data_IF_872059492523
#
_entry.id   IF_872059492523
#
_cell.length_a   1.000
_cell.length_b   1.000
_cell.length_c   1.000
_cell.angle_alpha   90.00
_cell.angle_beta   90.00
_cell.angle_gamma   90.00
#
_symmetry.space_group_name_H-M   'P 1'
#
loop_
_entity.id
_entity.type
_entity.pdbx_description
1 polymer ?
#
# COMPACT_ATOMS: atom_id res chain seq x y z
N UNK A 1 22.39 -38.50 11.30
CA UNK A 1 21.67 -37.55 10.84
C UNK A 1 20.62 -37.60 11.14
N UNK A 2 19.41 -36.27 11.73
CA UNK A 2 18.31 -36.32 11.89
C UNK A 2 17.48 -36.14 11.44
N UNK A 3 16.82 -35.89 10.35
CA UNK A 3 15.97 -35.53 9.44
C UNK A 3 14.53 -36.26 9.89
N UNK A 4 13.82 -36.18 10.70
CA UNK A 4 12.62 -36.93 11.08
C UNK A 4 11.49 -36.69 9.73
N UNK A 5 11.22 -35.22 9.50
CA UNK A 5 10.29 -35.40 8.52
C UNK A 5 10.68 -34.76 7.07
N UNK A 6 11.91 -35.66 6.97
CA UNK A 6 12.30 -35.66 5.70
C UNK A 6 12.56 -34.28 5.07
N UNK A 7 12.60 -32.83 5.49
CA UNK A 7 12.65 -31.97 4.84
C UNK A 7 14.41 -31.49 3.94
N UNK A 8 15.25 -31.97 4.64
CA UNK A 8 16.44 -31.95 3.74
C UNK A 8 16.53 -33.19 2.72
N UNK A 9 15.83 -34.54 3.10
CA UNK A 9 15.63 -35.19 2.09
C UNK A 9 14.95 -34.69 1.07
N UNK A 10 14.16 -34.27 1.16
CA UNK A 10 12.62 -33.56 0.21
C UNK A 10 13.62 -32.80 -0.83
N UNK A 11 14.55 -32.40 -0.57
CA UNK A 11 15.31 -31.25 -1.17
C UNK A 11 16.85 -32.14 -1.94
N UNK A 12 17.18 -32.89 -1.42
CA UNK A 12 18.05 -34.11 -1.68
C UNK A 12 19.47 -33.05 -0.97
N UNK A 13 18.95 -32.17 0.01
CA UNK A 13 20.13 -31.52 0.98
C UNK A 13 20.76 -32.34 1.88
N UNK A 14 21.78 -32.13 2.63
CA UNK A 14 22.39 -32.20 4.13
C UNK A 14 22.04 -31.00 5.17
N UNK A 15 21.61 -31.61 6.62
CA UNK A 15 21.44 -30.75 7.64
C UNK A 15 22.55 -29.03 7.53
N UNK A 16 23.87 -29.45 6.60
CA UNK A 16 25.07 -28.59 6.69
C UNK A 16 24.80 -27.59 5.73
N UNK A 17 23.64 -27.80 4.65
CA UNK A 17 23.40 -27.63 3.66
C UNK A 17 23.49 -25.55 3.68
N UNK A 18 23.98 -24.50 3.04
CA UNK A 18 23.76 -23.48 2.94
C UNK A 18 22.18 -22.80 2.87
N UNK A 19 21.68 -21.73 3.19
CA UNK A 19 20.42 -21.31 2.57
C UNK A 19 20.29 -20.85 1.10
N UNK A 20 21.49 -20.37 0.62
CA UNK A 20 21.63 -20.37 -0.66
C UNK A 20 21.32 -21.89 -1.76
N UNK A 21 21.91 -22.88 -0.92
CA UNK A 21 21.63 -24.20 -1.55
C UNK A 21 20.34 -24.60 -1.35
N UNK A 22 19.84 -24.45 -0.52
CA UNK A 22 18.19 -24.99 0.06
C UNK A 22 17.45 -23.87 -1.00
N UNK A 23 17.67 -22.45 -1.42
CA UNK A 23 17.02 -21.73 -2.46
C UNK A 23 16.96 -22.48 -3.93
N UNK A 24 18.34 -22.58 -4.29
CA UNK A 24 18.65 -22.75 -5.25
C UNK A 24 18.36 -24.64 -5.77
N UNK A 25 18.25 -25.64 -4.97
CA UNK A 25 17.71 -26.42 -4.99
C UNK A 25 16.18 -27.22 -5.39
N UNK A 26 15.59 -26.04 -4.63
CA UNK A 26 13.79 -25.42 -4.56
C UNK A 26 13.35 -25.02 -5.79
N UNK A 27 14.55 -24.37 -6.33
CA UNK A 27 13.75 -23.58 -7.50
C UNK A 27 14.10 -24.14 -8.51
N UNK A 28 15.14 -25.14 -8.39
CA UNK A 28 15.10 -26.39 -9.51
C UNK A 28 14.58 -27.68 -9.39
N UNK A 29 14.20 -28.04 -8.55
CA UNK A 29 12.75 -29.07 -8.08
C UNK A 29 11.57 -28.44 -8.40
N UNK A 30 11.05 -27.40 -7.48
CA UNK A 30 9.62 -26.65 -8.04
C UNK A 30 9.20 -27.23 -9.44
N UNK A 31 10.54 -26.75 -10.14
CA UNK A 31 10.45 -26.50 -11.77
C UNK A 31 10.05 -27.36 -12.62
N UNK A 32 10.52 -29.04 -12.03
CA UNK A 32 10.21 -30.47 -12.53
C UNK A 32 9.23 -30.79 -12.03
N UNK A 33 8.60 -30.59 -10.53
CA UNK A 33 7.47 -31.34 -9.72
C UNK A 33 6.05 -30.37 -10.02
N UNK A 34 6.47 -29.32 -11.06
CA UNK A 34 4.85 -28.16 -11.17
C UNK A 34 3.71 -29.44 -11.92
N UNK A 35 2.60 -29.60 -10.52
CA UNK A 35 1.43 -30.24 -11.23
C UNK A 35 1.06 -29.90 -12.68
N UNK A 36 0.84 -28.57 -13.12
CA UNK A 36 0.69 -28.11 -14.80
C UNK A 36 1.39 -28.72 -15.44
N UNK A 37 3.02 -29.15 -15.18
CA UNK A 37 3.95 -29.47 -15.98
C UNK A 37 3.63 -31.33 -15.86
N UNK A 38 2.59 -31.80 -15.70
CA UNK A 38 2.71 -33.51 -15.12
C UNK A 38 3.78 -34.05 -14.30
N UNK A 39 3.99 -32.73 -13.15
CA UNK A 39 4.67 -33.57 -12.01
C UNK A 39 3.69 -34.00 -10.61
N UNK A 40 4.18 -34.89 -10.40
CA UNK A 40 3.76 -35.12 -8.86
C UNK A 40 3.31 -34.19 -7.78
N UNK A 41 2.20 -34.49 -7.12
CA UNK A 41 1.71 -33.47 -6.44
C UNK A 41 1.90 -33.38 -4.60
N UNK A 42 2.29 -34.76 -4.68
CA UNK A 42 2.39 -35.22 -2.96
C UNK A 42 4.05 -34.82 -3.17
N UNK A 43 4.89 -35.11 -3.88
CA UNK A 43 6.50 -34.59 -4.66
C UNK A 43 6.49 -32.95 -4.63
N UNK A 44 5.37 -32.28 -4.74
CA UNK A 44 5.33 -30.76 -4.93
C UNK A 44 4.93 -30.15 -3.56
N UNK A 45 4.14 -30.80 -2.84
CA UNK A 45 3.99 -30.80 -1.69
C UNK A 45 4.93 -30.59 -0.59
N UNK A 46 5.82 -31.77 -0.71
CA UNK A 46 6.76 -32.21 0.19
C UNK A 46 7.75 -30.85 0.23
N UNK A 47 8.40 -30.52 -1.28
CA UNK A 47 9.17 -29.64 -1.78
C UNK A 47 8.65 -27.82 -0.93
N UNK A 48 7.39 -27.75 -1.07
CA UNK A 48 6.94 -26.62 -0.38
C UNK A 48 7.02 -26.24 0.54
N UNK A 49 6.77 -28.04 1.44
CA UNK A 49 6.78 -27.79 2.95
C UNK A 49 8.25 -27.58 3.57
N UNK A 50 9.53 -28.31 2.92
CA UNK A 50 10.78 -28.41 2.99
C UNK A 50 11.35 -26.99 2.88
N UNK A 51 10.47 -26.35 1.82
CA UNK A 51 11.40 -25.01 1.51
C UNK A 51 10.67 -23.90 2.67
N UNK A 52 9.62 -23.59 3.21
CA UNK A 52 9.02 -23.03 4.18
C UNK A 52 9.29 -23.14 5.22
N UNK A 53 9.76 -24.19 5.93
CA UNK A 53 10.55 -24.53 7.33
C UNK A 53 11.94 -24.08 6.63
N UNK A 54 13.42 -24.51 5.68
CA UNK A 54 14.63 -24.53 5.48
C UNK A 54 14.85 -23.02 5.21
N UNK A 55 13.82 -22.31 4.79
CA UNK A 55 14.52 -21.23 4.16
C UNK A 55 14.44 -19.80 5.02
N UNK A 56 14.10 -19.58 5.87
CA UNK A 56 13.90 -19.08 7.04
C UNK A 56 14.69 -19.66 7.98
N UNK A 57 15.33 -18.77 8.67
CA UNK A 57 16.94 -18.77 9.43
C UNK A 57 16.13 -19.47 11.12
N UNK A 58 15.14 -18.94 11.52
CA UNK A 58 14.78 -19.28 12.89
C UNK A 58 13.65 -20.71 12.70
N UNK A 59 13.07 -20.91 11.60
CA UNK A 59 11.89 -21.61 11.36
C UNK A 59 13.36 -23.01 11.24
N UNK A 60 14.37 -23.08 10.70
CA UNK A 60 14.98 -24.10 10.35
C UNK A 60 15.80 -24.27 11.50
N UNK A 61 16.70 -23.29 12.34
CA UNK A 61 17.25 -23.68 13.40
C UNK A 61 16.27 -23.89 14.46
N UNK A 62 14.74 -23.82 14.85
CA UNK A 62 14.07 -24.76 15.63
C UNK A 62 13.80 -26.30 15.22
N UNK A 63 13.53 -26.11 14.21
CA UNK A 63 13.83 -27.70 13.33
C UNK A 63 14.99 -28.71 13.41
N UNK A 64 15.92 -28.06 12.92
CA UNK A 64 17.52 -28.79 13.59
C UNK A 64 17.78 -28.93 14.96
N UNK A 65 17.20 -28.55 15.70
CA UNK A 65 17.02 -28.72 17.25
C UNK A 65 16.14 -29.51 17.60
N UNK A 66 14.78 -29.57 16.84
CA UNK A 66 13.64 -30.12 17.91
C UNK A 66 13.09 -31.28 16.93
N UNK A 67 13.58 -31.54 15.34
CA UNK A 67 13.12 -32.32 14.63
C UNK A 67 11.84 -31.71 14.60
N UNK A 68 11.21 -30.89 15.28
CA UNK A 68 9.88 -30.83 14.68
C UNK A 68 9.37 -29.13 14.07
N UNK A 69 8.60 -28.94 13.31
CA UNK A 69 8.47 -27.73 12.60
C UNK A 69 6.97 -27.20 13.76
N UNK A 70 7.12 -26.04 14.35
CA UNK A 70 6.48 -25.46 15.23
C UNK A 70 5.17 -24.81 14.31
N UNK A 71 3.97 -25.39 13.84
CA UNK A 71 2.94 -24.73 13.25
C UNK A 71 2.56 -23.53 14.05
N UNK A 72 2.27 -22.36 13.55
CA UNK A 72 1.82 -21.30 14.00
C UNK A 72 -0.19 -21.15 13.86
N UNK A 73 -0.53 -20.74 14.38
CA UNK A 73 -1.75 -20.75 15.22
C UNK A 73 -2.79 -20.84 13.62
N UNK A 74 -2.35 -19.88 12.87
CA UNK A 74 -2.63 -19.86 11.03
C UNK A 74 -2.31 -21.05 10.32
N UNK A 75 -1.55 -21.79 10.45
CA UNK A 75 -1.05 -23.17 10.05
C UNK A 75 -1.94 -24.12 10.09
N UNK A 76 -2.14 -24.06 11.53
CA UNK A 76 -2.83 -25.49 11.73
C UNK A 76 -5.04 -25.12 11.92
N UNK A 77 -5.06 -23.75 11.38
CA UNK A 77 -6.37 -23.49 10.80
C UNK A 77 -6.51 -24.05 8.83
N UNK A 78 -5.53 -23.89 8.14
CA UNK A 78 -5.37 -24.10 7.19
C UNK A 78 -5.49 -25.66 6.35
N UNK A 79 -5.09 -26.55 7.90
CA UNK A 79 -4.83 -27.79 7.41
C UNK A 79 -5.78 -28.52 7.88
N UNK A 80 -6.65 -28.45 8.69
CA UNK A 80 -8.54 -28.45 9.27
C UNK A 80 -9.42 -28.44 8.16
N UNK A 81 -8.41 -27.41 6.99
CA UNK A 81 -9.98 -26.58 5.71
C UNK A 81 -9.72 -27.69 4.74
N UNK A 82 -7.99 -27.80 4.74
CA UNK A 82 -7.53 -28.85 3.58
C UNK A 82 -7.69 -30.29 3.65
N UNK A 83 -7.69 -30.97 4.62
CA UNK A 83 -7.60 -32.44 4.98
C UNK A 83 -8.62 -33.07 4.74
N UNK A 84 -9.91 -33.25 4.23
CA UNK A 84 -10.46 -33.88 3.61
C UNK A 84 -11.61 -34.60 4.82
N UNK A 85 -11.28 -34.74 6.19
CA UNK A 85 -11.60 -35.64 7.76
C UNK A 85 -12.77 -35.73 7.96
N UNK A 86 -14.09 -34.42 7.15
CA UNK A 86 -15.15 -34.12 7.55
C UNK A 86 -15.98 -35.23 7.66
N UNK A 87 -15.88 -36.10 6.74
CA UNK A 87 -16.83 -37.55 6.82
C UNK A 87 -16.53 -38.49 7.95
N UNK A 88 -15.48 -39.08 8.07
CA UNK A 88 -14.93 -40.39 9.30
C UNK A 88 -15.03 -39.53 10.67
N UNK A 89 -15.22 -38.52 11.75
CA UNK A 89 -15.49 -38.28 12.93
C UNK A 89 -16.95 -38.50 13.21
N UNK A 90 -17.82 -38.23 12.27
CA UNK A 90 -19.85 -38.24 12.69
C UNK A 90 -20.31 -39.36 12.71
N UNK A 91 -19.09 -40.75 12.28
CA UNK A 91 -19.94 -41.98 12.30
C UNK A 91 -19.70 -42.52 13.53
N UNK A 92 -18.54 -41.82 14.54
CA UNK A 92 -17.81 -42.37 15.62
C UNK A 92 -18.44 -42.02 17.08
N UNK A 93 -18.68 -40.69 16.70
CA UNK A 93 -19.62 -40.32 17.77
C UNK A 93 -21.18 -40.52 18.33
N UNK A 94 -21.49 -41.34 17.57
CA UNK A 94 -23.22 -41.79 18.01
C UNK A 94 -23.02 -43.05 18.64
N UNK A 95 -22.42 -43.89 18.98
CA UNK A 95 -22.68 -44.91 19.69
C UNK A 95 -22.12 -44.86 21.39
N UNK A 96 -22.02 -43.65 21.54
CA UNK A 96 -21.59 -43.62 23.36
C UNK A 96 -23.10 -42.38 23.96
N UNK A 97 -23.79 -42.18 23.36
CA UNK A 97 -25.27 -41.63 23.73
C UNK A 97 -26.76 -42.12 24.24
N UNK A 98 -26.06 -43.41 24.14
CA UNK A 98 -27.97 -43.94 24.17
C UNK A 98 -27.59 -45.12 24.93
N UNK A 99 -27.78 -44.88 26.38
CA UNK A 99 -28.64 -45.66 27.67
C UNK A 99 -29.10 -44.72 28.62
N UNK A 100 -30.02 -44.27 28.26
CA UNK A 100 -31.20 -44.51 29.79
C UNK A 100 -32.58 -44.31 29.36
N UNK A 101 -33.31 -44.75 29.05
CA UNK A 101 -34.76 -44.84 29.05
C UNK A 101 -35.53 -43.40 29.27
N UNK A 102 -36.85 -42.95 28.78
CA UNK A 102 -37.94 -44.25 27.80
C UNK A 102 -38.50 -43.41 28.03
N UNK A 103 -39.82 -43.71 26.71
CA UNK A 103 -41.36 -43.71 26.90
C UNK A 103 -41.94 -42.86 26.32
N UNK A 104 -42.99 -43.17 25.08
CA UNK A 104 -43.91 -42.74 24.60
C UNK A 104 -43.86 -41.56 23.53
N UNK A 105 -44.10 -41.76 22.49
CA UNK A 105 -44.93 -41.86 21.52
C UNK A 105 -45.69 -41.06 20.98
N UNK A 106 -46.23 -40.44 19.68
CA UNK A 106 -46.69 -41.30 18.49
C UNK A 106 -46.10 -40.18 17.71
N UNK A 107 -45.76 -41.23 16.26
CA UNK A 107 -46.36 -39.80 14.74
C UNK A 107 -47.78 -39.28 14.61
N UNK A 108 -47.92 -38.10 14.41
CA UNK A 108 -48.49 -37.17 13.14
C UNK A 108 -48.32 -35.96 13.35
N UNK A 109 -47.88 -35.39 12.31
CA UNK A 109 -48.46 -34.94 10.84
C UNK A 109 -47.86 -34.22 9.98
N UNK A 110 -47.77 -34.76 9.34
CA UNK A 110 -47.26 -34.41 7.78
C UNK A 110 -47.52 -33.12 7.40
N UNK A 111 -46.61 -32.26 6.40
CA UNK A 111 -47.63 -31.72 5.39
C UNK A 111 -46.21 -31.30 5.07
N UNK A 112 -45.74 -31.65 3.74
CA UNK A 112 -45.18 -31.11 2.28
C UNK A 112 -45.49 -29.70 1.88
N UNK A 113 -45.05 -28.48 1.82
CA UNK A 113 -45.40 -27.82 0.62
C UNK A 113 -43.72 -27.59 0.06
N UNK A 114 -43.60 -27.91 -0.93
CA UNK A 114 -42.87 -27.80 -1.78
C UNK A 114 -43.68 -26.48 -2.63
N UNK A 115 -43.07 -24.94 -2.60
CA UNK A 115 -43.25 -24.25 -2.87
C UNK A 115 -41.82 -23.18 -2.89
N UNK A 116 -41.13 -22.85 -4.15
CA UNK A 116 -40.45 -21.78 -4.50
C UNK A 116 -39.40 -21.09 -4.12
N UNK A 117 -38.27 -21.40 -4.83
CA UNK A 117 -37.56 -20.08 -4.77
C UNK A 117 -37.10 -18.99 -3.94
N UNK A 118 -36.63 -19.76 -2.47
CA UNK A 118 -35.46 -18.61 -1.95
C UNK A 118 -33.91 -19.19 -2.25
N UNK A 119 -33.16 -18.66 -2.81
CA UNK A 119 -31.89 -18.43 -2.49
C UNK A 119 -31.53 -18.17 -1.22
N UNK A 120 -31.28 -18.81 -0.07
CA UNK A 120 -30.54 -17.78 1.30
C UNK A 120 -29.44 -17.85 0.80
N UNK A 121 -28.20 -16.63 0.84
CA UNK A 121 -27.40 -16.43 0.43
C UNK A 121 -26.30 -17.57 1.52
N UNK A 122 -25.19 -17.94 1.10
CA UNK A 122 -24.24 -19.02 2.04
C UNK A 122 -23.84 -17.64 3.56
N UNK A 123 -24.31 -16.45 3.08
CA UNK A 123 -22.98 -15.47 3.72
C UNK A 123 -24.33 -15.48 5.18
N UNK A 124 -26.05 -15.28 5.26
CA UNK A 124 -26.51 -15.27 6.14
C UNK A 124 -26.39 -16.16 7.31
N UNK A 125 -26.20 -17.60 7.21
CA UNK A 125 -26.01 -18.29 8.13
C UNK A 125 -25.12 -18.64 8.70
N UNK A 126 -23.62 -18.09 8.10
CA UNK A 126 -22.60 -18.23 8.56
C UNK A 126 -22.75 -16.80 9.60
N UNK A 127 -23.51 -15.51 9.00
CA UNK A 127 -23.02 -14.43 9.94
C UNK A 127 -23.87 -14.58 11.25
N UNK A 128 -25.11 -15.40 11.33
CA UNK A 128 -25.92 -15.61 12.52
C UNK A 128 -24.90 -16.98 13.14
N UNK A 129 -24.35 -17.80 12.81
CA UNK A 129 -23.06 -18.42 13.65
C UNK A 129 -22.31 -18.10 14.17
N UNK A 130 -21.74 -16.74 13.63
CA UNK A 130 -20.94 -15.93 13.92
C UNK A 130 -20.82 -15.01 15.05
N UNK A 131 -22.13 -14.78 15.41
CA UNK A 131 -22.96 -14.08 16.70
C UNK A 131 -23.06 -14.54 17.84
N UNK A 132 -23.34 -16.20 17.58
CA UNK A 132 -23.50 -17.36 19.10
C UNK A 132 -22.19 -17.71 20.06
N UNK A 133 -21.10 -17.50 19.31
CA UNK A 133 -19.83 -17.96 19.94
C UNK A 133 -19.04 -16.53 20.32
N UNK A 134 -19.34 -15.50 20.98
CA UNK A 134 -18.62 -14.62 21.76
C UNK A 134 -17.59 -15.14 22.45
N UNK A 135 -16.15 -14.97 22.15
CA UNK A 135 -15.16 -15.06 23.29
C UNK A 135 -14.05 -14.00 23.03
N UNK A 136 -14.11 -13.10 23.47
CA UNK A 136 -12.36 -12.22 23.76
C UNK A 136 -11.67 -12.35 23.31
N UNK A 137 -11.57 -12.45 21.94
CA UNK A 137 -10.07 -11.96 21.14
C UNK A 137 -10.62 -11.57 19.55
N UNK A 138 -11.62 -11.06 19.51
CA UNK A 138 -11.91 -11.34 17.59
C UNK A 138 -11.92 -10.26 16.99
N UNK A 139 -10.78 -10.75 16.25
CA UNK A 139 -10.22 -9.99 14.98
C UNK A 139 -11.16 -10.78 13.66
N UNK A 140 -12.36 -9.22 13.34
CA UNK A 140 -13.56 -10.16 12.18
C UNK A 140 -13.19 -10.45 11.24
N UNK A 141 -11.81 -11.89 10.80
CA UNK A 141 -11.63 -11.88 9.49
C UNK A 141 -12.61 -11.41 8.58
N UNK A 142 -13.49 -10.60 7.90
CA UNK A 142 -13.79 -10.76 6.34
C UNK A 142 -13.26 -11.01 5.41
N UNK A 143 -13.98 -11.50 4.09
CA UNK A 143 -13.72 -11.87 2.57
C UNK A 143 -12.41 -10.84 2.45
N UNK A 144 -12.62 -9.99 2.72
CA UNK A 144 -11.36 -8.84 2.08
C UNK A 144 -10.15 -8.98 3.28
N UNK A 145 -10.63 -9.34 4.56
CA UNK A 145 -9.05 -9.85 5.40
C UNK A 145 -8.21 -11.63 4.72
N UNK A 146 -9.24 -12.04 4.24
CA UNK A 146 -9.02 -13.08 3.39
C UNK A 146 -8.21 -13.23 2.28
N UNK A 147 -8.49 -12.58 1.59
CA UNK A 147 -7.87 -11.87 0.18
C UNK A 147 -6.91 -11.02 0.55
N UNK A 148 -6.69 -10.22 1.48
CA UNK A 148 -5.30 -9.76 1.97
C UNK A 148 -4.42 -10.85 2.23
N UNK A 149 -4.19 -11.48 3.14
CA UNK A 149 -3.40 -12.55 3.46
C UNK A 149 -3.23 -13.88 2.91
N UNK A 150 -4.62 -14.12 1.68
CA UNK A 150 -4.24 -15.72 1.14
C UNK A 150 -4.45 -15.56 -0.32
N UNK A 151 -4.32 -14.50 -1.00
CA UNK A 151 -4.65 -13.62 -2.17
C UNK A 151 -5.98 -13.89 -2.61
N UNK A 152 -6.40 -13.56 -3.54
CA UNK A 152 -7.89 -13.65 -4.53
C UNK A 152 -8.07 -14.43 -5.25
N UNK A 153 -8.32 -15.33 -5.39
CA UNK A 153 -8.21 -16.81 -6.61
C UNK A 153 -8.70 -15.76 -7.75
N UNK A 154 -7.87 -15.66 -8.95
CA UNK A 154 -8.56 -14.89 -10.11
C UNK A 154 -9.57 -14.99 -10.78
N UNK A 155 -10.07 -16.84 -10.39
CA UNK A 155 -11.67 -16.95 -11.35
C UNK A 155 -12.69 -16.56 -9.97
N UNK A 156 -12.32 -16.09 -9.00
CA UNK A 156 -13.52 -15.64 -8.11
C UNK A 156 -14.08 -13.89 -8.07
N UNK A 157 -13.72 -13.50 -9.33
CA UNK A 157 -13.82 -11.92 -9.75
C UNK A 157 -14.05 -11.86 -11.09
N UNK A 158 -14.62 -10.82 -11.35
CA UNK A 158 -14.71 -10.26 -12.80
C UNK A 158 -13.96 -9.32 -13.27
N UNK A 159 -12.73 -9.38 -14.12
CA UNK A 159 -11.61 -8.33 -13.88
C UNK A 159 -12.23 -7.01 -14.39
N UNK A 160 -11.49 -5.99 -14.36
CA UNK A 160 -12.49 -4.77 -15.03
C UNK A 160 -11.41 -4.40 -16.54
N UNK A 161 -11.83 -4.38 -17.93
CA UNK A 161 -11.16 -3.68 -18.93
C UNK A 161 -10.77 -2.64 -18.82
N UNK A 162 -9.89 -2.55 -19.39
CA UNK A 162 -8.92 -0.95 -19.35
C UNK A 162 -8.74 -1.45 -21.19
N UNK A 163 -9.32 0.16 -21.29
CA UNK A 163 -9.11 0.75 -22.84
C UNK A 163 -7.74 0.56 -23.27
N UNK A 164 -6.87 -0.55 -24.20
CA UNK A 164 -5.19 -0.75 -24.76
C UNK A 164 -4.99 0.61 -24.91
N UNK A 165 -4.05 1.25 -24.73
CA UNK A 165 -3.15 2.23 -24.84
C UNK A 165 -1.82 2.61 -24.29
N UNK A 166 -1.04 3.17 -24.51
CA UNK A 166 0.24 3.42 -24.58
C UNK A 166 0.39 4.52 -23.71
N UNK A 167 1.28 4.82 -22.71
CA UNK A 167 1.48 5.92 -21.78
C UNK A 167 3.08 6.12 -21.67
N UNK A 168 3.06 7.64 -21.32
CA UNK A 168 4.27 8.48 -21.68
C UNK A 168 4.98 7.90 -20.15
N UNK A 169 6.18 7.33 -19.67
CA UNK A 169 6.56 7.04 -18.98
C UNK A 169 8.28 7.18 -18.74
N UNK A 170 8.69 7.50 -17.18
CA UNK A 170 10.29 8.01 -17.16
C UNK A 170 10.63 6.85 -16.45
N UNK A 171 11.31 6.02 -17.69
CA UNK A 171 11.99 4.48 -17.20
C UNK A 171 13.53 4.69 -16.58
N UNK A 172 13.58 3.76 -15.49
CA UNK A 172 15.06 3.99 -15.11
C UNK A 172 15.54 2.96 -15.86
N UNK A 173 16.91 3.01 -16.79
CA UNK A 173 17.04 1.67 -16.63
C UNK A 173 18.60 1.55 -15.82
N UNK A 174 19.10 1.41 -15.10
CA UNK A 174 20.05 1.45 -14.00
C UNK A 174 20.62 2.75 -12.83
N UNK A 175 21.21 1.96 -12.49
CA UNK A 175 21.90 3.12 -11.57
C UNK A 175 23.66 4.04 -12.65
N UNK A 176 22.86 5.63 -12.26
CA UNK A 176 23.03 6.22 -12.57
C UNK A 176 23.38 7.82 -12.81
N UNK A 177 23.41 8.84 -13.54
CA UNK A 177 23.35 10.39 -13.60
C UNK A 177 22.02 10.10 -14.03
N UNK A 178 20.66 10.90 -13.46
CA UNK A 178 19.35 10.71 -14.19
C UNK A 178 19.26 11.16 -15.27
N UNK A 179 19.99 11.89 -16.33
CA UNK A 179 20.01 11.96 -17.24
C UNK A 179 20.97 11.13 -18.38
N UNK A 180 21.70 10.18 -17.72
CA UNK A 180 22.07 9.14 -18.47
C UNK A 180 21.02 7.85 -18.43
N UNK A 181 20.27 7.64 -17.44
CA UNK A 181 19.72 6.75 -16.66
C UNK A 181 18.09 6.83 -17.24
N UNK A 182 17.93 7.77 -17.20
CA UNK A 182 16.24 8.02 -17.34
C UNK A 182 16.03 8.15 -19.16
N UNK A 183 14.85 7.48 -19.38
CA UNK A 183 14.54 7.23 -20.97
C UNK A 183 12.89 7.53 -20.54
N UNK A 184 12.38 8.31 -21.86
CA UNK A 184 10.76 8.72 -21.98
C UNK A 184 10.45 7.18 -22.67
N UNK A 185 9.20 6.47 -22.09
CA UNK A 185 9.09 5.49 -23.25
C UNK A 185 7.36 5.46 -23.06
N UNK A 186 7.26 5.09 -23.97
CA UNK A 186 5.41 4.61 -24.82
C UNK A 186 5.61 3.26 -23.80
N UNK A 187 4.91 2.49 -22.49
CA UNK A 187 4.76 1.92 -21.78
C UNK A 187 3.44 1.31 -22.08
N UNK A 188 2.70 -0.39 -22.44
CA UNK A 188 1.33 -0.22 -22.81
C UNK A 188 0.84 -0.56 -21.09
N UNK A 189 -0.48 0.17 -20.95
CA UNK A 189 -1.16 -0.09 -19.87
C UNK A 189 -1.59 -1.61 -19.79
N UNK A 190 -2.19 -2.57 -18.42
CA UNK A 190 -2.50 -3.65 -18.46
C UNK A 190 -3.68 -3.79 -19.20
N UNK A 191 -3.99 -5.05 -19.82
CA UNK A 191 -5.66 -4.95 -20.25
C UNK A 191 -6.98 -5.11 -19.19
N UNK A 192 -6.64 -5.11 -18.54
CA UNK A 192 -7.32 -5.38 -17.21
C UNK A 192 -6.89 -5.18 -15.75
N UNK A 193 -7.99 -4.46 -15.17
CA UNK A 193 -7.51 -4.23 -13.65
C UNK A 193 -8.01 -5.44 -12.56
N UNK A 194 -7.00 -6.04 -12.04
CA UNK A 194 -7.19 -7.52 -11.11
C UNK A 194 -7.41 -6.77 -9.70
N UNK A 195 -8.52 -7.43 -9.04
CA UNK A 195 -8.61 -7.31 -7.20
C UNK A 195 -7.81 -6.26 -6.57
N UNK A 196 -8.49 -5.05 -6.02
CA UNK A 196 -7.97 -4.80 -5.39
C UNK A 196 -7.26 -3.00 -6.09
N UNK A 197 -6.97 -2.98 -7.77
CA UNK A 197 -6.27 -2.42 -8.55
C UNK A 197 -7.24 -1.16 -8.75
N UNK A 198 -6.51 -0.05 -8.81
CA UNK A 198 -7.63 1.34 -9.92
C UNK A 198 -6.35 1.90 -10.87
N UNK A 199 -6.63 2.20 -11.79
CA UNK A 199 -6.19 3.25 -12.81
C UNK A 199 -6.57 4.00 -12.10
N UNK A 200 -4.89 4.75 -12.11
CA UNK A 200 -5.04 6.40 -11.55
C UNK A 200 -4.54 7.08 -12.79
N UNK A 201 -4.62 8.24 -13.33
CA UNK A 201 -4.07 8.97 -14.06
C UNK A 201 -3.43 10.76 -13.75
N UNK A 202 -2.08 10.32 -13.39
CA UNK A 202 -1.70 11.69 -12.93
C UNK A 202 -1.57 12.81 -13.49
N UNK A 203 -2.10 14.10 -12.73
CA UNK A 203 -1.94 15.40 -13.25
C UNK A 203 -0.68 16.06 -12.77
N UNK A 204 -0.07 15.99 -11.94
CA UNK A 204 1.07 16.59 -11.61
C UNK A 204 2.29 15.32 -10.62
N UNK A 205 3.28 15.72 -11.51
CA UNK A 205 4.37 15.14 -10.16
C UNK A 205 5.87 15.64 -10.39
N UNK A 206 6.12 16.05 -8.89
CA UNK A 206 7.19 17.14 -9.02
C UNK A 206 8.33 15.86 -9.23
N UNK A 207 9.42 16.87 -9.48
CA UNK A 207 10.83 16.40 -9.01
C UNK A 207 11.44 16.80 -7.94
N UNK A 208 11.89 15.77 -6.84
CA UNK A 208 12.03 15.94 -5.98
C UNK A 208 13.69 15.51 -5.54
N UNK A 209 14.54 15.74 -4.87
CA UNK A 209 15.47 15.19 -4.10
C UNK A 209 15.38 13.58 -4.06
N UNK A 210 14.43 12.67 -3.49
CA UNK A 210 14.27 11.82 -3.36
C UNK A 210 14.58 10.99 -4.35
N UNK A 211 13.36 11.50 -5.70
CA UNK A 211 13.48 10.81 -6.99
C UNK A 211 14.83 10.49 -7.51
N UNK A 212 15.54 11.80 -7.46
CA UNK A 212 17.50 11.99 -7.79
C UNK A 212 18.17 11.04 -7.35
N UNK A 213 18.20 10.82 -5.94
CA UNK A 213 18.48 9.87 -5.07
C UNK A 213 18.46 8.15 -5.78
N UNK A 214 17.31 7.85 -6.01
CA UNK A 214 16.82 6.86 -6.03
C UNK A 214 17.58 5.88 -7.37
N UNK A 215 17.00 7.14 -8.47
CA UNK A 215 17.40 6.71 -10.04
C UNK A 215 19.24 6.63 -9.51
N UNK A 216 19.84 7.58 -8.83
CA UNK A 216 21.30 7.16 -9.00
C UNK A 216 21.74 6.06 -8.23
N UNK A 217 21.03 5.77 -7.33
CA UNK A 217 20.69 4.33 -6.34
C UNK A 217 20.67 2.67 -7.29
N UNK A 218 19.90 2.96 -8.44
CA UNK A 218 19.40 2.53 -9.03
C UNK A 218 17.81 1.57 -8.87
N UNK A 219 17.22 2.41 -7.85
CA UNK A 219 15.36 2.25 -7.51
C UNK A 219 15.90 1.39 -5.87
N UNK A 220 16.83 1.75 -5.76
CA UNK A 220 17.00 1.99 -4.04
C UNK A 220 16.53 3.14 -2.99
N UNK A 221 15.27 3.19 -2.47
CA UNK A 221 14.81 4.17 -1.53
C UNK A 221 14.66 3.58 0.15
N UNK A 222 15.23 3.99 0.87
CA UNK A 222 15.21 3.73 2.37
C UNK A 222 15.34 1.94 2.26
N UNK A 223 14.17 1.22 3.17
CA UNK A 223 14.20 -0.34 2.98
C UNK A 223 13.50 -0.88 1.39
N UNK A 224 13.24 0.81 0.91
CA UNK A 224 12.22 -0.36 -0.23
C UNK A 224 13.26 -0.40 -1.89
N UNK A 225 12.88 -1.08 -2.82
CA UNK A 225 14.15 -1.23 -4.03
C UNK A 225 13.12 -1.47 -4.83
N UNK A 226 13.65 -1.26 -5.82
CA UNK A 226 12.96 -2.11 -7.65
C UNK A 226 14.02 -2.39 -8.20
N UNK A 227 13.70 -3.33 -9.37
CA UNK A 227 15.01 -3.68 -9.90
C UNK A 227 14.54 -2.87 -11.12
N UNK A 228 15.68 -1.91 -11.55
CA UNK A 228 15.62 -1.80 -13.34
C UNK A 228 15.29 -3.13 -14.28
N UNK A 229 14.21 -2.54 -15.41
CA UNK A 229 13.78 -1.29 -15.26
C UNK A 229 12.49 -1.24 -14.79
N UNK A 230 12.92 0.46 -13.70
CA UNK A 230 11.30 0.89 -13.11
C UNK A 230 11.14 2.50 -13.95
N UNK A 231 9.81 2.50 -13.90
CA UNK A 231 9.19 3.53 -13.59
C UNK A 231 9.54 4.61 -12.41
N UNK A 232 10.15 6.01 -12.79
CA UNK A 232 11.04 6.83 -11.83
C UNK A 232 9.48 7.54 -11.17
N UNK A 233 9.74 8.43 -9.98
CA UNK A 233 8.74 9.05 -9.22
C UNK A 233 8.00 8.76 -8.36
N UNK A 234 8.35 9.14 -6.76
CA UNK A 234 7.54 8.88 -5.64
C UNK A 234 6.27 9.42 -5.44
N UNK A 235 5.86 10.82 -6.02
CA UNK A 235 4.80 11.44 -5.36
C UNK A 235 4.55 11.97 -6.68
N UNK A 236 3.22 12.29 -6.49
CA UNK A 236 2.08 12.56 -7.81
C UNK A 236 0.80 13.40 -6.62
N UNK A 237 0.01 13.87 -7.76
CA UNK A 237 -1.38 14.28 -7.68
C UNK A 237 -2.18 13.21 -8.62
N UNK A 238 -3.25 12.44 -8.83
CA UNK A 238 -3.94 11.46 -9.46
C UNK A 238 -5.02 11.84 -9.34
N UNK A 239 -5.93 11.70 -10.41
CA UNK A 239 -7.32 10.99 -10.33
C UNK A 239 -7.33 9.73 -11.14
N UNK A 240 -8.37 9.30 -9.88
CA UNK A 240 -8.87 7.72 -9.75
C UNK A 240 -9.60 7.68 -11.52
N UNK A 241 -8.96 7.17 -12.56
CA UNK A 241 -9.81 6.89 -13.68
C UNK A 241 -10.90 5.65 -13.81
N UNK A 242 -10.43 4.73 -13.46
CA UNK A 242 -11.02 3.32 -13.81
C UNK A 242 -11.03 2.80 -12.43
N UNK A 243 -11.73 2.25 -11.87
CA UNK A 243 -11.61 1.36 -10.24
C UNK A 243 -11.49 -0.24 -10.78
N UNK A 244 -11.26 -0.89 -10.14
CA UNK A 244 -10.87 -2.79 -10.35
C UNK A 244 -11.84 -3.32 -9.24
N UNK A 245 -12.23 -4.34 -9.27
CA UNK A 245 -13.00 -5.39 -8.31
C UNK A 245 -12.60 -5.16 -6.80
N UNK A 246 -13.25 -5.09 -6.10
CA UNK A 246 -13.07 -5.03 -4.20
C UNK A 246 -12.92 -4.03 -4.02
N UNK A 247 -12.77 -3.02 -4.67
CA UNK A 247 -12.65 -1.53 -4.02
C UNK A 247 -13.76 -1.19 -4.25
N UNK A 248 -13.79 -0.30 -2.91
CA UNK A 248 -15.03 0.02 -2.10
C UNK A 248 -15.02 1.47 -1.69
N UNK A 249 -13.97 1.73 -1.33
CA UNK A 249 -13.38 3.47 -0.82
C UNK A 249 -13.10 4.03 -1.68
N UNK A 250 -12.88 4.20 -2.83
CA UNK A 250 -12.66 4.96 -3.84
C UNK A 250 -13.28 4.92 -5.09
N UNK A 251 -13.61 6.19 -5.92
CA UNK A 251 -14.72 6.26 -6.78
C UNK A 251 -14.29 7.06 -8.29
N UNK A 252 -14.30 6.49 -9.02
CA UNK A 252 -14.16 7.20 -10.43
C UNK A 252 -14.17 9.13 -10.11
N UNK A 253 -13.21 9.67 -10.79
CA UNK A 253 -13.06 10.82 -10.47
C UNK A 253 -12.18 11.70 -8.84
N UNK A 254 -12.05 10.49 -8.65
CA UNK A 254 -11.46 11.15 -6.63
C UNK A 254 -10.07 11.48 -7.34
N UNK A 255 -9.89 12.22 -6.40
CA UNK A 255 -8.50 12.72 -5.96
C UNK A 255 -7.46 12.20 -5.42
N UNK A 256 -6.64 11.50 -5.66
CA UNK A 256 -5.91 10.54 -4.93
C UNK A 256 -4.07 10.72 -4.70
N UNK A 257 -3.48 10.38 -3.49
CA UNK A 257 -2.06 11.14 -3.01
C UNK A 257 -1.50 9.33 -3.14
N UNK A 258 -0.42 9.10 -3.51
CA UNK A 258 0.48 8.37 -3.37
C UNK A 258 1.20 8.06 -1.61
N UNK A 259 1.27 6.93 -1.42
CA UNK A 259 1.33 7.12 0.11
C UNK A 259 2.76 5.94 0.79
N UNK A 260 2.95 5.18 -0.48
CA UNK A 260 3.89 4.66 -0.83
C UNK A 260 4.95 5.15 -1.23
N UNK A 261 6.34 4.86 -1.49
CA UNK A 261 7.43 5.32 -2.00
C UNK A 261 7.21 4.62 -3.37
N UNK A 262 8.43 5.09 -4.38
CA UNK A 262 8.28 4.08 -5.44
C UNK A 262 7.18 3.73 -6.13
N UNK A 263 6.52 4.28 -6.10
CA UNK A 263 5.11 3.99 -6.39
C UNK A 263 5.31 4.04 -8.51
N UNK A 264 5.80 4.84 -8.77
CA UNK A 264 6.41 4.79 -10.44
C UNK A 264 5.31 6.39 -10.85
N UNK A 265 5.69 7.40 -10.15
CA UNK A 265 4.66 8.41 -10.32
C UNK A 265 5.21 9.62 -12.09
N UNK A 266 5.82 9.38 -12.24
CA UNK A 266 6.40 9.81 -13.24
C UNK A 266 6.23 9.36 -14.66
N UNK A 267 4.23 8.95 -14.87
CA UNK A 267 3.94 8.49 -15.94
C UNK A 267 2.68 8.86 -16.06
N UNK A 268 2.12 9.39 -17.54
CA UNK A 268 0.59 9.56 -17.51
C UNK A 268 -0.36 9.06 -16.63
N UNK A 269 -0.65 7.80 -16.79
CA UNK A 269 -1.16 7.30 -16.00
C UNK A 269 -0.79 6.06 -14.81
N UNK A 270 -0.80 5.32 -14.40
CA UNK A 270 -0.21 3.93 -13.18
C UNK A 270 -1.24 3.16 -12.94
N UNK A 271 -1.47 1.83 -12.99
CA UNK A 271 -2.24 0.71 -12.67
C UNK A 271 -1.31 0.57 -10.73
N UNK A 272 -2.12 0.93 -9.54
CA UNK A 272 -1.76 1.02 -8.62
C UNK A 272 -2.79 0.12 -7.55
N UNK A 273 -2.40 -0.39 -6.66
CA UNK A 273 -2.98 -1.14 -5.52
C UNK A 273 -3.99 0.04 -4.79
N UNK A 274 -5.06 0.29 -4.59
CA UNK A 274 -6.26 1.10 -3.92
C UNK A 274 -5.41 1.16 -2.69
N UNK A 275 -5.33 0.56 -1.88
CA UNK A 275 -4.43 0.59 -0.01
C UNK A 275 -2.97 1.85 -0.36
N UNK A 276 -2.38 1.55 -1.75
CA UNK A 276 -1.09 2.08 -2.13
C UNK A 276 -1.58 3.71 -1.92
N UNK A 277 -2.67 4.66 -1.87
CA UNK A 277 -3.39 6.15 -2.26
C UNK A 277 -4.49 6.19 -1.46
N UNK A 278 -4.50 7.52 -1.20
CA UNK A 278 -5.52 8.40 -0.01
C UNK A 278 -6.04 8.57 -1.05
N UNK A 279 -7.21 9.17 -0.81
CA UNK A 279 -8.47 10.22 -0.98
C UNK A 279 -8.44 11.85 -0.92
N UNK A 280 -8.31 12.38 -0.91
CA UNK A 280 -8.11 13.62 -0.72
C UNK A 280 -9.10 14.69 -1.25
N UNK A 281 -10.45 14.35 -2.19
CA UNK A 281 -11.20 14.94 -2.65
C UNK A 281 -11.81 14.42 -3.91
N UNK A 282 -12.09 15.54 -4.50
CA UNK A 282 -12.78 15.29 -6.13
C UNK A 282 -12.74 16.29 -6.88
N UNK A 283 -12.13 15.84 -8.31
CA UNK A 283 -12.41 16.88 -9.50
C UNK A 283 -13.43 17.27 -9.57
N UNK A 284 -13.89 18.87 -9.66
CA UNK A 284 -14.98 19.50 -10.40
C UNK A 284 -15.11 18.40 -11.59
N UNK A 285 -16.23 18.15 -12.03
CA UNK A 285 -16.82 17.46 -13.29
C UNK A 285 -16.36 18.92 -14.42
N UNK A 286 -15.89 18.87 -15.11
CA UNK A 286 -15.73 20.22 -16.10
C UNK A 286 -16.77 20.82 -16.82
N UNK A 287 -17.50 21.73 -16.22
CA UNK A 287 -18.95 22.45 -16.81
C UNK A 287 -18.88 23.95 -16.10
N UNK A 288 -17.09 24.54 -15.60
CA UNK A 288 -17.47 25.60 -14.70
C UNK A 288 -16.55 26.26 -15.05
N UNK A 289 -16.79 27.32 -15.73
CA UNK A 289 -15.41 28.14 -16.61
C UNK A 289 -14.56 28.61 -15.64
N UNK A 290 -13.49 29.39 -16.13
CA UNK A 290 -12.57 29.95 -15.52
C UNK A 290 -12.76 30.89 -14.78
N UNK A 291 -12.82 30.54 -13.29
CA UNK A 291 -13.07 31.91 -12.61
C UNK A 291 -11.30 32.84 -12.11
N UNK A 292 -11.08 33.94 -13.16
CA UNK A 292 -9.93 33.99 -12.71
C UNK A 292 -9.93 34.90 -11.38
N UNK A 293 -9.04 34.92 -10.56
CA UNK A 293 -8.67 35.36 -9.03
C UNK A 293 -7.89 36.82 -9.28
N UNK A 294 -8.97 38.02 -9.33
CA UNK A 294 -8.35 38.95 -8.85
C UNK A 294 -8.54 39.77 -8.21
N UNK A 295 -8.03 40.20 -7.23
CA UNK A 295 -7.55 41.14 -6.72
C UNK A 295 -8.57 41.24 -5.33
N UNK A 296 -8.88 40.72 -4.01
CA UNK A 296 -8.71 41.24 -2.53
C UNK A 296 -7.46 40.82 -1.60
N UNK A 297 -7.28 41.96 -0.60
CA UNK A 297 -6.15 41.95 0.47
C UNK A 297 -6.76 41.41 1.39
N UNK A 298 -5.87 40.53 2.20
CA UNK A 298 -6.67 39.85 3.53
C UNK A 298 -6.92 40.70 4.77
N UNK A 299 -7.46 41.03 4.96
CA UNK A 299 -8.52 40.86 6.13
C UNK A 299 -10.15 40.75 6.76
N UNK A 300 -9.79 39.92 7.57
CA UNK A 300 -11.21 39.58 8.39
C UNK A 300 -11.85 38.35 7.99
N UNK A 301 -11.63 37.18 8.65
CA UNK A 301 -12.37 36.26 9.17
C UNK A 301 -11.82 35.26 10.41
N UNK A 302 -11.74 36.12 11.80
CA UNK A 302 -11.93 35.19 12.78
C UNK A 302 -12.97 34.64 13.18
N UNK A 303 -13.47 33.08 13.59
CA UNK A 303 -14.74 32.46 14.29
C UNK A 303 -15.17 31.69 12.80
N UNK A 304 -15.03 31.11 12.67
CA UNK A 304 -15.90 29.60 12.02
C UNK A 304 -15.60 28.59 13.63
N UNK A 305 -17.28 28.57 13.91
CA UNK A 305 -17.18 27.41 14.81
C UNK A 305 -17.60 25.94 14.25
N UNK A 306 -16.54 25.04 14.63
CA UNK A 306 -16.56 23.55 14.50
C UNK A 306 -18.44 22.86 14.92
N UNK A 307 -18.93 22.94 13.22
CA UNK A 307 -20.63 22.61 13.58
C UNK A 307 -20.15 21.89 12.57
N UNK A 308 -21.08 20.47 12.52
CA UNK A 308 -21.60 19.36 11.83
C UNK A 308 -20.92 19.14 10.27
N UNK A 309 -20.46 18.37 10.07
CA UNK A 309 -19.76 18.45 8.72
C UNK A 309 -21.09 17.60 7.61
N UNK A 310 -21.36 18.27 6.74
CA UNK A 310 -22.34 18.27 6.34
C UNK A 310 -21.86 17.15 4.73
N UNK A 311 -22.06 16.16 3.91
CA UNK A 311 -21.56 15.38 3.31
C UNK A 311 -21.24 16.49 1.61
N UNK A 312 -21.60 17.65 1.46
CA UNK A 312 -21.19 18.41 0.52
C UNK A 312 -19.94 18.73 0.68
N UNK A 313 -18.68 18.69 1.94
CA UNK A 313 -17.68 19.12 2.14
C UNK A 313 -16.36 18.34 1.84
N UNK A 314 -16.86 16.97 1.53
CA UNK A 314 -15.91 15.49 1.77
C UNK A 314 -15.41 15.75 0.38
N UNK A 315 -16.36 16.20 -0.73
CA UNK A 315 -15.65 16.19 -2.28
C UNK A 315 -14.59 17.29 -2.84
N UNK A 316 -14.87 18.58 -1.49
CA UNK A 316 -14.17 19.37 -2.26
C UNK A 316 -12.73 19.19 -1.92
N UNK A 317 -11.64 19.76 -3.16
CA UNK A 317 -10.03 19.91 -2.51
C UNK A 317 -9.70 20.60 -1.89
N UNK A 318 -8.84 20.83 -0.54
CA UNK A 318 -8.52 21.02 0.56
C UNK A 318 -7.09 22.16 0.46
N UNK A 319 -6.53 22.21 -0.62
CA UNK A 319 -5.58 22.67 -1.23
C UNK A 319 -5.46 22.52 -3.16
N UNK A 320 -5.00 23.44 -3.76
CA UNK A 320 -4.62 23.54 -5.19
C UNK A 320 -3.73 22.03 -5.73
N UNK A 321 -4.28 21.62 -6.89
CA UNK A 321 -3.24 20.14 -7.25
C UNK A 321 -1.55 20.37 -7.16
N UNK A 322 -1.27 21.24 -7.60
CA UNK A 322 0.22 21.60 -7.60
C UNK A 322 1.03 21.64 -5.78
N UNK A 323 0.10 22.02 -4.82
CA UNK A 323 0.68 21.94 -3.90
C UNK A 323 0.35 20.31 -2.75
N UNK A 324 -0.61 20.13 -3.61
CA UNK A 324 -1.15 18.70 -3.13
C UNK A 324 -0.20 17.44 -3.79
N UNK A 325 0.47 17.84 -4.77
CA UNK A 325 1.25 16.87 -5.69
C UNK A 325 2.76 17.00 -4.72
N UNK A 326 3.22 18.09 -3.71
CA UNK A 326 4.07 18.49 -2.92
C UNK A 326 3.60 17.94 -1.55
N UNK A 327 2.43 16.90 -0.80
CA UNK A 327 1.91 16.10 -0.36
C UNK A 327 3.43 16.31 1.03
N UNK A 328 3.80 15.37 0.27
CA UNK A 328 5.02 14.36 1.21
C UNK A 328 5.85 16.07 1.93
N UNK A 329 6.17 17.03 1.08
CA UNK A 329 7.24 17.97 1.87
C UNK A 329 6.50 18.94 2.99
N UNK A 330 5.02 18.83 2.65
CA UNK A 330 4.26 20.01 3.06
C UNK A 330 3.59 18.87 4.52
N UNK A 331 3.73 17.99 4.63
CA UNK A 331 3.42 17.22 5.87
C UNK A 331 4.29 16.87 6.78
N UNK A 332 5.37 16.58 6.37
CA UNK A 332 6.94 16.58 6.81
C UNK A 332 7.24 17.63 7.60
N UNK A 333 7.11 19.46 6.97
CA UNK A 333 7.26 20.25 7.92
C UNK A 333 6.31 20.44 8.92
N UNK A 334 5.02 20.10 8.94
CA UNK A 334 3.92 19.76 9.88
C UNK A 334 4.82 19.07 10.98
N UNK A 335 5.47 17.67 10.68
CA UNK A 335 5.79 16.62 11.70
C UNK A 335 6.46 17.09 12.35
N UNK A 336 7.44 17.81 11.26
CA UNK A 336 8.55 18.26 12.07
C UNK A 336 8.56 19.63 13.60
N UNK A 337 7.81 20.32 13.33
CA UNK A 337 6.83 21.66 14.39
C UNK A 337 6.11 20.39 15.45
N UNK A 338 4.90 19.93 14.92
CA UNK A 338 4.28 18.87 15.70
C UNK A 338 4.80 17.38 16.58
N UNK A 339 6.03 16.77 16.00
CA UNK A 339 6.28 15.77 16.37
C UNK A 339 7.00 15.20 17.99
N UNK A 340 7.03 16.46 18.61
CA UNK A 340 7.93 16.33 19.89
C UNK A 340 6.56 17.10 21.06
N UNK A 341 5.83 17.75 20.56
CA UNK A 341 4.61 18.47 21.08
C UNK A 341 5.38 19.90 21.76
N UNK A 342 6.30 20.06 21.86
CA UNK A 342 6.91 20.70 23.22
C UNK A 342 7.02 22.28 22.39
N UNK A 343 7.20 22.64 21.11
CA UNK A 343 7.10 23.79 21.07
C UNK A 343 5.93 24.53 21.31
N UNK A 344 5.83 26.01 22.07
CA UNK A 344 4.73 26.87 22.42
C UNK A 344 5.18 27.72 22.29
N UNK A 345 3.98 29.03 21.42
CA UNK A 345 3.91 30.42 21.55
C UNK A 345 5.16 31.47 22.06
N UNK A 346 6.07 31.48 21.06
CA UNK A 346 7.09 32.60 21.56
C UNK A 346 8.47 31.48 21.20
N UNK A 347 8.19 30.09 21.43
CA UNK A 347 10.06 29.64 21.33
C UNK A 347 10.09 29.89 19.66
N UNK A 348 11.55 29.45 19.71
CA UNK A 348 12.27 29.81 18.38
C UNK A 348 12.90 28.74 17.60
N UNK A 349 12.32 28.54 16.62
CA UNK A 349 12.70 27.24 15.61
C UNK A 349 14.44 27.77 14.54
N UNK A 350 15.31 26.99 14.74
CA UNK A 350 15.91 27.57 13.93
C UNK A 350 15.73 26.52 12.80
N UNK A 351 16.27 26.75 11.39
CA UNK A 351 16.50 26.09 9.94
C UNK A 351 17.51 26.20 9.29
N UNK A 352 17.64 25.72 8.38
CA UNK A 352 18.72 25.96 6.89
C UNK A 352 17.74 25.84 6.00
N UNK A 353 18.04 25.88 4.79
CA UNK A 353 17.57 25.78 3.20
C UNK A 353 16.29 26.10 3.37
N UNK A 354 16.02 27.70 4.25
CA UNK A 354 14.62 28.03 4.55
C UNK A 354 14.21 28.23 2.79
N UNK A 355 14.57 28.55 1.83
CA UNK A 355 13.92 28.47 0.32
C UNK A 355 13.66 27.21 -0.59
N UNK A 356 13.92 26.05 0.18
CA UNK A 356 12.99 24.69 0.15
C UNK A 356 11.57 24.84 -0.21
N UNK A 357 10.80 24.02 -0.48
CA UNK A 357 9.30 23.40 0.11
C UNK A 357 9.18 23.32 1.07
N UNK A 358 9.50 22.50 1.73
CA UNK A 358 9.62 22.80 3.50
C UNK A 358 10.19 23.25 4.25
N UNK A 359 10.83 24.25 3.49
CA UNK A 359 11.86 25.47 4.48
C UNK A 359 10.70 25.94 4.48
N UNK A 360 9.91 26.95 3.31
CA UNK A 360 8.92 27.73 3.33
C UNK A 360 7.88 27.55 4.10
N UNK A 361 7.44 26.13 4.08
CA UNK A 361 6.54 25.80 4.96
C UNK A 361 6.14 25.89 6.31
N UNK A 362 7.64 25.71 6.65
CA UNK A 362 7.88 25.69 8.42
C UNK A 362 7.50 27.20 8.53
N UNK A 363 8.26 28.35 7.80
CA UNK A 363 8.19 29.25 7.64
C UNK A 363 7.11 29.77 8.11
N UNK A 364 5.56 29.45 7.11
CA UNK A 364 4.30 29.58 7.23
C UNK A 364 3.77 29.13 8.52
N UNK A 365 4.13 28.01 8.84
CA UNK A 365 3.46 27.11 10.28
C UNK A 365 4.25 28.16 11.26
N UNK A 366 5.12 28.16 11.20
CA UNK A 366 6.17 29.15 12.57
C UNK A 366 5.31 30.37 13.22
N UNK A 367 4.66 31.10 11.45
CA UNK A 367 4.13 32.19 11.66
C UNK A 367 2.87 31.74 12.47
N UNK A 368 2.32 31.00 11.77
CA UNK A 368 0.14 30.30 12.26
C UNK A 368 0.19 29.59 13.87
N UNK A 369 1.54 29.21 14.21
CA UNK A 369 1.84 28.51 15.54
C UNK A 369 2.09 29.88 16.42
N UNK A 370 2.70 31.02 15.80
CA UNK A 370 2.98 32.46 16.81
C UNK A 370 4.82 32.20 17.28
N UNK A 371 5.38 30.84 16.65
CA UNK A 371 6.97 30.72 16.87
C UNK A 371 8.09 31.50 16.14
N UNK A 372 9.06 32.17 17.15
CA UNK A 372 10.06 32.90 16.24
C UNK A 372 10.71 31.60 15.37
N UNK A 373 11.34 31.84 14.18
CA UNK A 373 11.91 31.47 13.45
C UNK A 373 13.34 32.27 12.99
N UNK A 374 14.40 31.34 12.91
CA UNK A 374 15.61 32.17 12.83
C UNK A 374 15.84 31.09 11.29
N UNK A 375 15.74 31.59 10.14
CA UNK A 375 16.14 30.89 8.43
C UNK A 375 17.84 31.50 8.36
N UNK A 376 18.43 30.08 8.03
CA UNK A 376 19.95 30.52 7.73
C UNK A 376 19.91 29.78 5.60
N UNK A 377 20.46 31.51 5.65
CA UNK A 377 20.40 31.25 4.13
C UNK A 377 21.67 31.28 3.56
N UNK A 378 21.23 30.26 2.61
CA UNK A 378 23.07 30.35 1.53
C UNK A 378 23.05 31.53 1.05
N UNK A 379 24.67 32.15 1.62
CA UNK A 379 25.24 33.26 0.52
C UNK A 379 24.80 33.11 -0.93
N UNK A 380 24.42 33.94 -1.55
CA UNK A 380 24.80 34.02 -3.08
C UNK A 380 26.31 34.50 -3.73
N UNK A 381 26.94 33.62 -3.76
CA UNK A 381 27.98 33.71 -4.60
C UNK A 381 27.92 34.47 -5.63
N UNK A 382 28.05 35.98 -5.64
CA UNK A 382 28.43 37.31 -6.71
C UNK A 382 29.26 36.54 -8.11
N UNK A 383 29.05 35.73 -9.03
CA UNK A 383 29.58 35.58 -10.06
C UNK A 383 30.15 36.90 -10.17
N UNK A 384 31.29 37.26 -9.91
CA UNK A 384 31.91 38.49 -10.72
C UNK A 384 33.21 37.85 -12.21
N UNK A 385 31.97 37.46 -12.79
CA UNK A 385 32.07 37.57 -14.52
C UNK A 385 31.32 37.53 -15.16
N UNK A 386 31.10 39.12 -15.15
CA UNK A 386 30.01 40.49 -16.25
C UNK A 386 30.42 41.61 -16.02
N UNK A 387 31.67 41.54 -15.76
CA UNK A 387 32.24 43.06 -15.96
C UNK A 387 32.12 43.55 -17.54
N UNK A 388 30.68 44.05 -17.96
CA UNK A 388 30.39 44.86 -19.04
C UNK A 388 28.58 44.66 -19.27
N UNK A 389 28.13 46.03 -19.26
CA UNK A 389 26.70 46.35 -19.75
C UNK A 389 25.95 46.23 -18.47
N UNK A 390 25.08 47.68 -18.76
CA UNK A 390 24.20 48.39 -17.23
C UNK A 390 24.11 48.88 -16.20
N UNK A 391 24.28 50.04 -15.98
CA UNK A 391 23.56 50.88 -15.57
C UNK A 391 22.41 50.88 -14.43
N UNK A 392 23.04 50.92 -13.00
CA UNK A 392 21.47 51.86 -12.44
C UNK A 392 19.97 51.36 -12.93
N UNK A 393 19.75 50.25 -12.27
CA UNK A 393 18.14 49.84 -11.23
C UNK A 393 18.49 49.89 -10.12
N UNK A 394 18.49 50.68 -9.00
CA UNK A 394 18.14 50.17 -8.01
C UNK A 394 17.70 49.13 -7.34
N UNK A 395 18.99 48.24 -6.81
CA UNK A 395 18.49 47.16 -5.89
C UNK A 395 18.15 47.30 -4.48
N UNK A 396 16.58 46.68 -3.96
CA UNK A 396 16.47 47.15 -2.31
C UNK A 396 17.24 46.26 -1.65
N UNK A 397 17.38 47.43 -0.41
CA UNK A 397 18.17 47.30 0.57
C UNK A 397 18.38 46.06 1.29
N UNK A 398 19.84 45.31 1.36
CA UNK A 398 20.01 44.28 2.09
C UNK A 398 19.85 44.61 3.89
N UNK A 399 18.88 43.97 4.32
CA UNK A 399 19.15 44.23 5.90
C UNK A 399 19.51 42.61 6.23
N UNK A 400 20.93 42.84 6.38
CA UNK A 400 21.51 42.07 7.90
C UNK A 400 20.59 42.84 9.02
N UNK A 401 20.29 41.54 9.73
CA UNK A 401 19.26 41.96 11.17
C UNK A 401 19.49 40.51 12.06
N UNK A 402 20.77 40.25 12.26
CA UNK A 402 20.36 40.25 14.11
C UNK A 402 20.34 40.49 14.37
N UNK A 403 18.68 40.12 15.15
CA UNK A 403 18.55 40.38 16.78
C UNK A 403 18.02 39.25 17.57
N UNK A 404 18.75 39.48 18.81
CA UNK A 404 18.41 38.33 19.62
C UNK A 404 17.34 38.28 20.16
#
# INVERSE_FOLDING_TARGET
>A
MHDPLGLYTALGLTPQSSAGEVKRAFRTLRTKAHPDKGGDAERFSALVKAHTVLSDPDKRRLYDETGRVHKGAGEAFVEGFAGGAFSDRVGRATAAATSLASTVGVADQIAIRQSESQQQSHTAGFEAWLRSRGSSSSSVYTSDTIAEQFGVVKASYEAVPLQQRSVLAAVCRGPGKPQERLEMVAEQLPVELEWGQVLIEVKYAPVTPADIYTVRLGGVYDEESREPPFVAGHDAVAAVAKIGPGVKELSEGDVVLPVVPLLGCWSEAAVVKAKTVVRVGKLASSSAAVATPNSAAPDAAADAKLGSESATQADELPLPLEYLAAHRELLLAYKLLEADGSLKPGDCVILNAPNSTVGRTVLQLCKLLKLRAVAVLRCKHSSASAAGAATSAALPRQMIGLSL
#
